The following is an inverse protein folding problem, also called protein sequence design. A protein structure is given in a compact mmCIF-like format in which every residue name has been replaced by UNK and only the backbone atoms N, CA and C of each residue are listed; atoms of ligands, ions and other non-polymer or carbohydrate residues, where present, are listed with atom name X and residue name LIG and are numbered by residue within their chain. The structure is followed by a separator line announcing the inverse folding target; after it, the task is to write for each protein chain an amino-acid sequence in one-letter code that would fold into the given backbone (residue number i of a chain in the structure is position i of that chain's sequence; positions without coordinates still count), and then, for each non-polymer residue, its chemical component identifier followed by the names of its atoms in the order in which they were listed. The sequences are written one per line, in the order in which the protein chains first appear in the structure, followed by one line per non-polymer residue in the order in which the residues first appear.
data_IF_131237923012
#
_entry.id   IF_131237923012
#
_cell.length_a   1.000
_cell.length_b   1.000
_cell.length_c   1.000
_cell.angle_alpha   90.00
_cell.angle_beta   90.00
_cell.angle_gamma   90.00
#
_symmetry.space_group_name_H-M   'P 1'
#
loop_
_entity.id
_entity.type
_entity.pdbx_description
1 polymer ?
#
# COMPACT_ATOMS: atom_id res chain seq x y z
N UNK A 1 -3.09 15.63 -1.92
CA UNK A 1 -1.68 15.19 -1.28
C UNK A 1 -1.09 14.35 -2.46
N UNK A 2 -0.11 14.01 -2.92
CA UNK A 2 0.70 13.34 -3.40
C UNK A 2 1.56 12.90 -2.61
N UNK A 3 2.07 11.21 -2.21
CA UNK A 3 2.89 10.45 -1.89
C UNK A 3 3.69 9.32 -2.50
N UNK A 4 4.10 9.09 -2.55
CA UNK A 4 5.07 8.09 -3.46
C UNK A 4 5.37 6.78 -2.28
N UNK A 5 4.79 5.49 -2.39
CA UNK A 5 5.18 4.27 -1.80
C UNK A 5 6.14 3.78 -2.45
N UNK A 6 7.64 3.29 -1.81
CA UNK A 6 8.46 3.21 -2.29
C UNK A 6 9.33 2.00 -1.36
N UNK A 7 10.04 1.05 -2.33
CA UNK A 7 10.46 0.11 -2.16
C UNK A 7 11.32 -0.43 -2.96
N UNK A 8 12.99 -1.12 -2.97
CA UNK A 8 13.89 -1.25 -3.35
C UNK A 8 14.39 -3.02 -3.13
N UNK A 9 15.44 -3.38 -4.49
CA UNK A 9 15.77 -4.51 -4.02
C UNK A 9 17.19 -4.26 -4.74
N UNK A 10 18.00 -5.07 -3.88
CA UNK A 10 19.49 -4.53 -3.77
C UNK A 10 20.63 -5.84 -4.33
N UNK A 11 22.12 -5.55 -4.25
CA UNK A 11 22.53 -6.67 -4.24
C UNK A 11 23.62 -6.98 -3.22
N UNK A 12 22.62 -6.35 -1.91
CA UNK A 12 23.40 -6.72 -0.61
C UNK A 12 22.86 -5.45 0.32
N UNK A 13 23.18 -5.52 1.34
CA UNK A 13 22.77 -5.23 2.22
C UNK A 13 23.13 -3.38 2.77
N UNK A 14 24.43 -3.08 2.00
CA UNK A 14 25.42 -2.20 2.61
C UNK A 14 25.69 -1.26 1.26
N UNK A 15 25.32 -0.20 0.87
CA UNK A 15 26.06 0.61 0.04
C UNK A 15 27.50 1.14 0.21
N UNK A 16 27.66 1.42 1.27
CA UNK A 16 28.99 1.38 1.42
C UNK A 16 30.03 0.35 1.18
N UNK A 17 29.38 -0.88 1.23
CA UNK A 17 30.58 -2.23 0.62
C UNK A 17 30.27 -2.06 -1.22
N UNK A 18 29.91 -1.49 -1.46
CA UNK A 18 29.67 -1.02 -2.99
C UNK A 18 28.66 -2.26 -3.46
N UNK A 19 27.79 -2.46 -2.30
CA UNK A 19 26.12 -2.70 -3.12
C UNK A 19 25.29 -2.08 -4.24
N UNK A 20 24.44 -1.75 -5.02
CA UNK A 20 23.60 -1.54 -5.88
C UNK A 20 22.14 -1.88 -5.56
N UNK A 21 21.54 -0.93 -6.04
CA UNK A 21 20.30 -0.72 -6.29
C UNK A 21 20.07 -1.99 -7.77
N UNK A 22 19.16 -3.08 -7.84
CA UNK A 22 18.79 -4.02 -9.08
C UNK A 22 17.57 -3.56 -9.65
N UNK A 23 16.54 -3.35 -8.41
CA UNK A 23 15.12 -3.24 -8.83
C UNK A 23 14.41 -1.68 -8.15
N UNK A 24 13.50 -1.31 -8.53
CA UNK A 24 13.05 0.15 -8.10
C UNK A 24 11.65 -0.27 -8.11
N UNK A 25 10.67 -0.28 -7.16
CA UNK A 25 9.17 -0.21 -7.45
C UNK A 25 8.73 1.14 -6.07
N UNK A 26 8.20 2.26 -7.39
CA UNK A 26 6.87 2.63 -6.85
C UNK A 26 5.52 3.03 -6.83
N UNK A 27 4.37 3.02 -5.82
CA UNK A 27 3.10 3.00 -6.18
C UNK A 27 3.15 4.86 -5.77
N UNK A 28 2.40 5.42 -6.65
CA UNK A 28 1.80 6.80 -6.49
C UNK A 28 0.40 6.87 -5.90
N UNK A 29 0.64 7.83 -5.02
CA UNK A 29 -0.85 7.70 -4.25
C UNK A 29 -1.25 9.24 -4.39
N UNK A 30 -2.76 9.48 -4.68
CA UNK A 30 -3.10 11.01 -4.80
C UNK A 30 -4.56 10.73 -4.36
N UNK A 31 -4.65 11.33 -2.86
CA UNK A 31 -5.85 11.35 -1.86
C UNK A 31 -5.96 10.22 -1.27
N UNK A 32 -4.92 9.52 -1.07
CA UNK A 32 -4.98 7.63 -0.89
C UNK A 32 -5.78 7.33 -2.18
N UNK A 33 -5.79 7.23 -3.39
CA UNK A 33 -5.97 6.50 -4.35
C UNK A 33 -4.65 6.26 -4.67
N UNK A 34 -4.61 4.94 -5.65
CA UNK A 34 -3.56 4.80 -6.62
C UNK A 34 -3.68 5.22 -7.83
N UNK A 35 -2.75 5.95 -8.11
CA UNK A 35 -2.64 6.69 -9.59
C UNK A 35 -2.04 6.25 -10.61
N UNK A 36 -0.48 5.54 -10.46
CA UNK A 36 0.30 5.45 -11.09
C UNK A 36 1.26 4.58 -10.71
N UNK A 37 2.07 4.31 -11.07
CA UNK A 37 3.57 3.55 -10.72
C UNK A 37 4.80 3.55 -11.37
N UNK A 38 5.96 3.36 -10.83
CA UNK A 38 7.18 3.36 -11.23
C UNK A 38 8.04 2.02 -10.94
N UNK A 39 8.32 1.43 -12.27
CA UNK A 39 9.00 0.48 -12.13
C UNK A 39 10.35 0.41 -12.87
N UNK A 40 11.09 -0.44 -12.42
CA UNK A 40 12.34 -0.56 -13.17
C UNK A 40 13.65 -1.32 -12.14
N UNK A 41 13.73 -1.92 -13.66
CA UNK A 41 15.09 -2.96 -13.04
C UNK A 41 16.32 -2.30 -13.72
N UNK A 42 17.49 -2.79 -13.15
CA UNK A 42 18.69 -1.89 -13.15
C UNK A 42 20.10 -2.81 -13.10
N UNK A 43 20.78 -2.36 -14.12
CA UNK A 43 22.23 -3.29 -14.42
C UNK A 43 23.16 -2.79 -13.36
N UNK A 44 23.21 -3.09 -11.96
CA UNK A 44 24.45 -3.49 -10.66
C UNK A 44 25.76 -3.27 -11.23
N UNK A 45 26.14 -3.47 -12.57
CA UNK A 45 27.47 -3.69 -12.79
C UNK A 45 28.21 -4.48 -11.64
N UNK A 46 27.85 -4.63 -10.90
CA UNK A 46 28.12 -5.99 -10.13
C UNK A 46 27.26 -7.35 -9.81
N UNK A 47 28.13 -8.61 -10.20
CA UNK A 47 27.74 -9.95 -9.92
C UNK A 47 26.94 -10.37 -8.49
N UNK A 48 25.90 -10.49 -8.49
CA UNK A 48 24.56 -11.20 -7.42
C UNK A 48 25.42 -12.56 -7.02
N UNK A 49 25.13 -12.67 -5.63
CA UNK A 49 25.47 -14.07 -5.21
C UNK A 49 24.18 -15.00 -5.25
N UNK A 50 24.21 -16.01 -5.32
CA UNK A 50 23.32 -16.82 -5.23
C UNK A 50 22.36 -16.51 -4.29
N UNK A 51 22.65 -16.30 -2.97
CA UNK A 51 22.07 -15.95 -2.18
C UNK A 51 21.05 -14.98 -2.36
N UNK A 52 21.72 -13.99 -2.91
CA UNK A 52 20.70 -12.55 -3.10
C UNK A 52 19.78 -13.26 -4.14
N UNK A 53 20.20 -13.97 -5.16
CA UNK A 53 19.25 -14.59 -6.40
C UNK A 53 17.87 -15.44 -5.34
N UNK A 54 18.28 -16.09 -4.67
CA UNK A 54 17.77 -16.89 -3.73
C UNK A 54 16.37 -15.60 -3.18
N UNK A 55 16.74 -14.92 -2.86
CA UNK A 55 15.78 -13.69 -2.00
C UNK A 55 14.74 -13.22 -3.24
N UNK A 56 15.09 -12.48 -4.25
CA UNK A 56 14.74 -11.83 -4.78
C UNK A 56 14.04 -12.28 -6.20
N UNK A 57 14.61 -13.60 -6.88
CA UNK A 57 14.57 -13.94 -7.79
C UNK A 57 15.43 -13.70 -9.04
N UNK A 58 15.75 -12.46 -9.16
CA UNK A 58 16.28 -12.15 -10.06
C UNK A 58 17.47 -12.23 -10.87
N UNK A 59 18.10 -12.76 -11.45
CA UNK A 59 19.26 -13.63 -11.87
C UNK A 59 20.35 -12.50 -12.58
N UNK A 60 21.50 -12.85 -12.81
CA UNK A 60 22.58 -11.82 -13.21
C UNK A 60 22.65 -11.62 -14.73
N UNK A 61 22.00 -12.63 -15.62
CA UNK A 61 21.90 -12.76 -17.40
C UNK A 61 20.53 -12.00 -17.62
N UNK A 62 19.39 -11.97 -16.32
CA UNK A 62 18.30 -11.23 -16.41
C UNK A 62 18.59 -9.87 -16.60
N UNK A 63 19.96 -9.56 -15.32
CA UNK A 63 19.77 -7.50 -15.38
C UNK A 63 20.69 -7.31 -16.44
N UNK A 64 21.55 -8.10 -17.41
CA UNK A 64 22.55 -7.71 -18.57
C UNK A 64 23.09 -6.53 -19.26
N UNK A 65 20.78 -6.65 -19.86
CA UNK A 65 20.41 -5.74 -20.66
C UNK A 65 19.48 -4.90 -20.29
N UNK A 66 19.41 -4.49 -19.02
CA UNK A 66 19.12 -3.60 -18.19
C UNK A 66 19.92 -2.09 -18.19
N UNK A 67 19.53 -0.90 -18.29
CA UNK A 67 19.62 0.15 -17.88
C UNK A 67 20.39 0.65 -16.61
N UNK A 68 21.75 1.15 -16.82
CA UNK A 68 22.16 1.72 -15.79
C UNK A 68 21.55 2.59 -14.98
N UNK A 69 21.80 3.35 -13.41
CA UNK A 69 20.98 4.05 -12.62
C UNK A 69 21.09 5.30 -13.07
N UNK A 70 22.40 5.67 -13.54
CA UNK A 70 22.53 7.10 -14.58
C UNK A 70 21.39 7.37 -15.78
N UNK A 71 21.17 6.35 -16.66
CA UNK A 71 20.27 5.91 -17.35
C UNK A 71 18.77 6.50 -16.98
N UNK A 72 18.50 6.10 -16.01
CA UNK A 72 17.36 6.26 -15.35
C UNK A 72 17.03 7.30 -14.28
N UNK A 73 18.44 7.91 -13.71
CA UNK A 73 17.62 8.41 -12.45
C UNK A 73 16.86 10.03 -13.10
N UNK A 74 17.02 10.83 -14.06
CA UNK A 74 16.14 11.46 -14.31
C UNK A 74 14.37 11.23 -14.61
N UNK A 75 14.08 9.75 -15.02
CA UNK A 75 12.95 9.43 -15.19
C UNK A 75 12.36 9.26 -13.83
N UNK A 76 13.14 8.55 -12.67
CA UNK A 76 12.86 8.42 -11.59
C UNK A 76 13.00 9.37 -10.47
N UNK A 77 13.53 10.44 -10.46
CA UNK A 77 13.39 11.72 -9.59
C UNK A 77 12.08 12.76 -10.51
N UNK A 78 12.03 12.67 -11.84
CA UNK A 78 10.97 13.30 -12.22
C UNK A 78 9.23 12.33 -12.12
N UNK A 79 9.36 11.11 -11.66
CA UNK A 79 8.63 10.43 -11.20
C UNK A 79 7.91 10.88 -9.72
N UNK A 80 9.32 10.78 -8.40
CA UNK A 80 8.66 11.39 -7.31
C UNK A 80 8.81 12.70 -7.11
N UNK A 81 9.33 13.67 -7.88
CA UNK A 81 8.90 15.11 -7.42
C UNK A 81 9.57 15.23 -6.69
N UNK A 82 8.65 16.48 -6.07
CA UNK A 82 8.82 16.92 -4.58
C UNK A 82 7.76 16.37 -3.53
N UNK A 83 7.27 15.16 -3.67
CA UNK A 83 5.85 13.87 -3.22
C UNK A 83 7.32 13.64 -1.93
N UNK A 84 6.15 13.76 -1.08
CA UNK A 84 6.23 12.57 0.11
C UNK A 84 6.92 10.82 0.03
N UNK A 85 7.76 10.72 0.18
CA UNK A 85 8.37 9.12 -0.06
C UNK A 85 8.23 8.27 1.32
N UNK A 86 6.93 6.97 1.13
CA UNK A 86 6.63 6.21 2.62
C UNK A 86 7.65 4.48 2.43
N UNK A 87 8.17 4.51 2.79
CA UNK A 87 9.21 3.23 2.77
C UNK A 87 9.13 2.46 3.95
N UNK A 88 9.48 1.17 3.72
CA UNK A 88 9.53 0.41 4.99
C UNK A 88 10.85 0.10 5.33
N UNK A 89 11.40 0.72 6.37
CA UNK A 89 12.77 0.70 7.14
C UNK A 89 13.36 1.61 5.95
N UNK A 90 12.78 2.79 5.82
CA UNK A 90 12.95 3.80 4.80
C UNK A 90 14.55 4.37 4.95
N UNK A 91 15.75 4.14 6.17
CA UNK A 91 16.94 4.37 5.82
C UNK A 91 17.50 3.69 4.67
N UNK A 92 17.07 2.24 4.58
CA UNK A 92 17.75 1.61 3.88
C UNK A 92 17.42 1.71 2.40
N UNK A 93 16.30 1.96 2.13
CA UNK A 93 15.97 2.53 0.51
C UNK A 93 16.24 3.78 0.29
N UNK A 94 16.46 4.86 1.02
CA UNK A 94 16.68 6.06 0.85
C UNK A 94 18.19 6.15 0.93
N UNK A 95 19.01 5.69 1.72
CA UNK A 95 20.72 5.57 1.79
C UNK A 95 20.80 5.07 1.01
N UNK A 96 20.88 4.15 0.04
CA UNK A 96 21.21 3.56 -1.16
C UNK A 96 20.74 4.54 -2.35
N UNK A 97 19.40 4.72 -2.91
CA UNK A 97 18.96 6.00 -3.79
C UNK A 97 19.95 7.03 -3.37
N UNK A 98 19.84 7.38 -2.12
CA UNK A 98 20.89 9.09 -2.11
C UNK A 98 22.59 8.91 -2.55
N UNK A 99 22.80 7.16 -2.31
CA UNK A 99 24.26 6.89 -2.53
C UNK A 99 24.76 6.50 -3.91
N UNK A 100 23.60 6.46 -4.50
CA UNK A 100 23.51 6.28 -6.37
C UNK A 100 23.76 7.71 -6.56
N UNK A 101 22.39 8.30 -6.39
CA UNK A 101 22.37 10.03 -6.85
C UNK A 101 23.51 10.64 -6.71
N UNK A 102 24.11 10.54 -5.39
CA UNK A 102 25.38 11.31 -5.37
C UNK A 102 26.29 10.95 -6.20
N UNK A 103 26.67 9.32 -6.37
CA UNK A 103 27.72 8.75 -7.61
C UNK A 103 27.30 9.70 -8.86
N UNK A 104 26.49 10.21 -9.30
CA UNK A 104 26.07 10.68 -10.44
C UNK A 104 25.65 12.07 -10.60
N UNK A 105 25.93 12.83 -9.44
CA UNK A 105 26.10 14.47 -9.23
C UNK A 105 24.75 14.93 -8.67
N UNK A 106 23.73 14.15 -8.82
CA UNK A 106 22.11 14.70 -8.50
C UNK A 106 22.30 15.09 -7.01
N UNK A 107 21.01 15.75 -6.88
CA UNK A 107 20.66 16.32 -5.83
C UNK A 107 20.12 14.91 -4.59
N UNK A 108 19.91 14.86 -3.33
CA UNK A 108 19.87 13.85 -2.75
C UNK A 108 18.24 14.18 -2.22
N UNK A 109 17.72 12.98 -1.76
CA UNK A 109 16.20 13.20 -1.21
C UNK A 109 16.39 13.43 -0.07
N UNK A 110 15.79 14.78 0.59
CA UNK A 110 15.63 15.22 1.86
C UNK A 110 15.14 14.54 2.84
N UNK A 111 15.92 14.11 4.00
CA UNK A 111 14.76 13.46 5.12
C UNK A 111 13.46 13.66 5.22
N UNK A 112 13.32 15.21 5.43
CA UNK A 112 11.86 15.97 6.12
C UNK A 112 10.55 15.27 4.65
N UNK A 113 11.27 14.99 3.59
CA UNK A 113 10.03 14.17 2.72
C UNK A 113 10.09 12.83 3.44
N UNK A 114 10.86 12.00 3.77
CA UNK A 114 10.82 10.36 4.14
C UNK A 114 9.49 10.70 5.25
N UNK A 115 8.93 8.96 5.03
CA UNK A 115 8.07 8.80 6.39
C UNK A 115 8.48 7.02 6.18
N UNK A 116 8.57 6.78 7.30
CA UNK A 116 9.10 5.03 7.93
C UNK A 116 7.89 4.61 8.55
N UNK A 117 7.11 3.74 7.53
CA UNK A 117 6.03 2.81 8.26
C UNK A 117 6.30 2.27 9.45
N UNK A 118 8.06 1.43 9.60
CA UNK A 118 8.41 0.70 10.62
C UNK A 118 8.14 1.94 11.81
N UNK A 119 8.13 3.51 12.07
CA UNK A 119 8.44 4.10 13.42
C UNK A 119 6.69 3.72 13.78
N UNK A 120 5.91 3.97 12.37
CA UNK A 120 4.52 4.56 12.93
C UNK A 120 3.64 2.79 13.27
N UNK A 121 4.53 1.44 13.11
CA UNK A 121 3.75 0.33 13.20
C UNK A 121 4.21 0.09 15.11
N UNK A 122 5.69 0.65 15.34
CA UNK A 122 6.16 0.55 16.30
C UNK A 122 5.02 1.08 17.11
N UNK A 123 4.65 2.36 17.10
CA UNK A 123 3.70 3.02 17.76
C UNK A 123 2.62 2.64 18.07
N UNK A 124 2.03 1.74 17.14
CA UNK A 124 0.58 1.10 17.01
C UNK A 124 1.03 -0.49 17.55
N UNK A 125 2.07 -0.96 17.33
CA UNK A 125 2.08 -2.36 18.03
C UNK A 125 3.55 -2.36 18.87
N UNK A 126 3.90 -1.67 19.95
CA UNK A 126 4.86 -2.18 20.80
C UNK A 126 5.43 -3.42 21.02
N UNK A 127 6.67 -3.41 21.26
CA UNK A 127 7.26 -4.81 21.50
C UNK A 127 6.98 -5.91 20.63
N UNK A 128 6.57 -5.55 19.30
CA UNK A 128 5.78 -6.41 18.37
C UNK A 128 6.90 -6.57 17.07
N UNK A 129 6.46 -7.87 16.52
CA UNK A 129 6.92 -7.80 15.28
C UNK A 129 6.33 -7.08 13.93
N UNK A 130 7.14 -6.10 13.77
CA UNK A 130 6.68 -5.36 12.36
C UNK A 130 7.26 -5.27 11.13
N UNK A 131 8.22 -6.48 10.46
CA UNK A 131 8.37 -6.53 9.09
C UNK A 131 6.83 -6.19 8.58
N UNK A 132 7.52 -6.30 6.98
CA UNK A 132 5.95 -6.09 6.13
C UNK A 132 4.72 -7.49 6.26
N UNK A 133 5.89 -8.53 6.30
CA UNK A 133 4.96 -10.03 6.39
C UNK A 133 3.81 -9.83 7.70
N UNK A 134 5.15 -9.70 9.13
CA UNK A 134 3.79 -9.39 10.11
C UNK A 134 2.70 -8.44 10.43
N UNK A 135 2.91 -7.34 9.87
CA UNK A 135 1.93 -6.24 9.17
C UNK A 135 1.03 -6.50 8.52
N UNK A 136 0.70 -7.42 7.27
CA UNK A 136 -0.05 -8.40 6.71
C UNK A 136 -0.99 -8.83 7.07
N UNK A 137 -0.26 -9.62 8.36
CA UNK A 137 -0.92 -10.66 8.97
C UNK A 137 -1.89 -10.54 10.38
N UNK A 138 -1.02 -8.98 10.89
CA UNK A 138 -1.61 -8.94 11.50
C UNK A 138 -3.02 -7.48 11.41
N UNK A 139 -2.67 -6.46 10.50
CA UNK A 139 -3.87 -6.07 9.97
C UNK A 139 -4.63 -6.79 8.72
N UNK A 140 -4.64 -7.82 8.94
CA UNK A 140 -5.70 -9.23 8.12
C UNK A 140 -5.64 -8.67 6.44
N UNK A 141 -4.50 -8.16 5.75
CA UNK A 141 -4.80 -7.05 4.88
C UNK A 141 -4.88 -8.78 3.75
N UNK A 142 -5.96 -8.52 2.75
CA UNK A 142 -6.30 -9.63 1.85
C UNK A 142 -5.45 -9.33 0.48
N UNK A 143 -4.32 -9.94 0.62
CA UNK A 143 -3.30 -10.19 -0.79
C UNK A 143 -3.11 -11.24 -1.45
N UNK A 144 -3.88 -11.06 -2.77
CA UNK A 144 -3.89 -11.91 -3.75
C UNK A 144 -2.34 -11.88 -4.14
N UNK A 145 -1.45 -11.32 -3.46
CA UNK A 145 -0.30 -10.95 -4.20
C UNK A 145 0.58 -12.54 -3.81
N UNK A 146 1.17 -13.55 -4.80
CA UNK A 146 1.65 -14.53 -4.38
C UNK A 146 3.51 -13.92 -4.18
N UNK A 147 3.82 -13.80 -2.48
CA UNK A 147 4.84 -13.94 -2.79
C UNK A 147 6.14 -15.02 -1.84
N UNK A 148 6.45 -15.41 -3.46
CA UNK A 148 7.08 -16.41 -3.22
C UNK A 148 9.10 -15.84 -3.51
N UNK A 149 8.72 -14.75 -3.92
CA UNK A 149 10.52 -13.78 -4.01
C UNK A 149 10.09 -12.28 -3.68
N UNK A 150 10.60 -11.92 -2.75
CA UNK A 150 10.66 -10.51 -2.91
C UNK A 150 10.99 -9.56 -4.42
N UNK A 151 10.12 -8.56 -4.49
CA UNK A 151 10.23 -7.62 -5.82
C UNK A 151 9.61 -6.26 -5.57
N UNK A 152 10.50 -5.45 -5.54
CA UNK A 152 10.54 -3.86 -5.35
C UNK A 152 8.89 -3.33 -5.65
N UNK A 153 8.08 -3.69 -6.75
CA UNK A 153 6.88 -3.65 -7.03
C UNK A 153 5.95 -4.10 -6.02
N UNK A 154 6.12 -5.07 -6.19
CA UNK A 154 5.32 -6.33 -5.45
C UNK A 154 5.08 -5.69 -4.02
N UNK A 155 6.19 -5.27 -3.04
CA UNK A 155 6.67 -4.96 -1.68
C UNK A 155 5.75 -3.69 -1.71
N UNK A 156 6.05 -2.60 -2.62
CA UNK A 156 5.30 -1.32 -2.60
C UNK A 156 4.07 -1.62 -2.40
N UNK A 157 3.36 -2.40 -3.14
CA UNK A 157 2.27 -2.69 -3.40
C UNK A 157 1.56 -2.83 -2.38
N UNK A 158 2.00 -4.24 -1.98
CA UNK A 158 1.51 -4.20 -0.10
C UNK A 158 1.37 -3.49 0.87
N UNK A 159 3.12 -2.65 0.70
CA UNK A 159 3.31 -1.73 1.69
C UNK A 159 2.17 -0.53 1.73
N UNK A 160 1.26 -0.31 0.44
CA UNK A 160 0.27 0.88 0.11
C UNK A 160 -0.61 0.20 0.86
N UNK A 161 -0.99 -1.09 0.73
CA UNK A 161 -2.41 -1.27 1.62
C UNK A 161 -1.88 -1.71 3.08
N UNK A 162 -0.65 -1.85 3.56
CA UNK A 162 -0.30 -1.74 5.03
C UNK A 162 -0.30 -0.34 5.61
N UNK A 163 0.30 0.86 4.65
CA UNK A 163 0.35 2.09 4.94
C UNK A 163 -0.76 2.80 5.12
N UNK A 164 -1.96 2.29 4.11
CA UNK A 164 -3.51 2.81 4.57
C UNK A 164 -3.85 2.66 5.71
N UNK A 165 -4.02 1.28 6.01
CA UNK A 165 -4.33 0.58 7.52
C UNK A 165 -3.76 1.25 8.40
N UNK A 166 -2.44 1.12 8.73
CA UNK A 166 -1.35 1.87 9.47
C UNK A 166 -2.23 3.56 10.02
N UNK A 167 -2.40 4.34 8.63
CA UNK A 167 -3.22 5.16 9.12
C UNK A 167 -4.21 5.59 8.98
N UNK A 168 -5.44 4.78 9.33
CA UNK A 168 -6.67 4.20 9.95
C UNK A 168 -7.46 4.87 8.81
N UNK A 169 -6.95 4.80 6.99
CA UNK A 169 -8.06 5.09 6.06
C UNK A 169 -9.10 3.78 5.89
N UNK A 170 -8.45 2.56 5.96
CA UNK A 170 -9.21 1.61 5.31
C UNK A 170 -10.39 1.37 6.12
N UNK A 171 -10.46 2.02 7.42
CA UNK A 171 -11.37 1.63 8.51
C UNK A 171 -12.41 3.41 8.89
N UNK A 172 -12.64 3.83 7.52
CA UNK A 172 -13.58 4.90 7.49
C UNK A 172 -15.02 4.09 7.49
N UNK A 173 -15.32 2.82 7.87
CA UNK A 173 -16.60 2.23 8.48
C UNK A 173 -16.72 2.11 9.95
N UNK A 174 -17.65 2.89 10.31
CA UNK A 174 -18.18 3.38 11.46
C UNK A 174 -17.39 3.40 12.70
N UNK A 175 -16.48 3.77 13.53
CA UNK A 175 -16.38 4.38 14.52
C UNK A 175 -17.71 4.30 15.70
N UNK A 176 -17.76 3.20 16.17
CA UNK A 176 -18.88 3.17 17.11
C UNK A 176 -17.69 3.53 18.36
N UNK A 177 -17.63 4.90 18.84
CA UNK A 177 -17.23 5.42 19.79
C UNK A 177 -17.38 4.99 21.33
N UNK A 178 -16.53 3.82 21.22
CA UNK A 178 -16.93 3.28 22.89
C UNK A 178 -16.10 4.23 24.00
N UNK A 179 -16.53 5.41 24.08
CA UNK A 179 -16.22 6.11 25.32
C UNK A 179 -16.81 7.53 25.39
N UNK A 180 -17.36 7.32 26.70
CA UNK A 180 -18.20 8.26 27.53
C UNK A 180 -19.23 8.42 27.71
N UNK A 181 -20.41 7.99 28.36
CA UNK A 181 -20.89 8.45 28.85
C UNK A 181 -20.87 9.81 29.38
N UNK A 182 -21.13 10.62 28.60
CA UNK A 182 -21.48 12.50 29.21
C UNK A 182 -22.31 13.46 28.29
N UNK A 183 -23.85 12.67 28.87
CA UNK A 183 -25.16 13.93 28.46
C UNK A 183 -24.82 14.64 27.07
N UNK A 184 -25.00 13.70 25.61
CA UNK A 184 -25.15 14.63 24.88
C UNK A 184 -27.41 15.04 24.65
N UNK A 185 -27.39 16.04 24.91
CA UNK A 185 -28.83 16.38 24.71
C UNK A 185 -29.25 16.34 23.06
N UNK A 186 -29.53 14.78 23.21
CA UNK A 186 -30.10 14.82 21.79
C UNK A 186 -31.21 15.96 20.94
N UNK A 187 -29.95 16.44 19.77
CA UNK A 187 -31.18 17.49 19.00
C UNK A 187 -32.16 16.85 18.36
N UNK A 188 -33.15 17.24 18.37
CA UNK A 188 -34.61 16.75 17.47
C UNK A 188 -34.04 15.90 16.07
N UNK A 189 -34.71 14.56 16.63
CA UNK A 189 -34.44 13.56 15.39
C UNK A 189 -34.76 14.17 14.21
N UNK A 190 -34.30 14.15 12.78
CA UNK A 190 -34.33 14.43 11.42
C UNK A 190 -35.34 13.75 11.24
N UNK A 191 -36.62 14.87 10.76
CA UNK A 191 -37.93 14.23 10.47
C UNK A 191 -37.97 13.25 8.94
N UNK A 192 -37.32 11.92 8.94
CA UNK A 192 -37.24 11.14 7.70
C UNK A 192 -38.50 11.06 7.15
N UNK A 193 -39.13 11.37 6.58
CA UNK A 193 -40.09 11.22 5.79
C UNK A 193 -40.35 9.87 5.32
N UNK A 194 -41.11 9.20 5.71
CA UNK A 194 -41.26 7.73 5.71
C UNK A 194 -41.59 7.55 4.35
N UNK A 195 -40.59 7.22 3.50
CA UNK A 195 -40.62 6.93 2.14
C UNK A 195 -41.94 5.35 1.95
N UNK A 196 -43.47 6.58 1.62
CA UNK A 196 -43.93 4.92 1.46
C UNK A 196 -44.15 4.53 -0.26
N UNK A 197 -43.51 3.15 -0.31
CA UNK A 197 -43.60 2.78 -1.24
C UNK A 197 -44.86 2.20 -1.94
N UNK A 198 -44.79 2.46 -2.87
CA UNK A 198 -46.49 2.29 -4.15
C UNK A 198 -46.38 0.93 -4.29
N UNK A 199 -47.80 0.52 -3.74
CA UNK A 199 -48.07 -0.66 -4.27
C UNK A 199 -47.41 -1.51 -5.89
N UNK A 200 -47.12 -0.91 -6.47
CA UNK A 200 -46.83 -1.38 -7.89
C UNK A 200 -44.75 -1.52 -7.50
N UNK A 201 -44.36 -0.95 -7.06
CA UNK A 201 -42.88 -0.77 -6.33
C UNK A 201 -43.07 -2.14 -5.46
N UNK A 202 -43.79 -2.10 -5.06
CA UNK A 202 -43.66 -3.59 -3.49
C UNK A 202 -43.50 -5.06 -4.24
N UNK A 203 -44.68 -5.27 -5.70
CA UNK A 203 -44.93 -6.10 -6.07
C UNK A 203 -43.49 -6.47 -6.91
N UNK A 204 -42.69 -5.29 -7.67
CA UNK A 204 -41.65 -5.38 -9.00
C UNK A 204 -40.80 -5.97 -7.87
N UNK A 205 -40.78 -5.40 -6.64
CA UNK A 205 -39.47 -6.05 -5.60
C UNK A 205 -39.67 -7.38 -5.25
N UNK A 206 -40.78 -7.96 -4.83
CA UNK A 206 -41.57 -9.47 -5.01
C UNK A 206 -40.83 -10.24 -5.77
N UNK A 207 -41.47 -9.83 -6.96
CA UNK A 207 -41.13 -10.71 -8.46
C UNK A 207 -39.78 -10.35 -8.30
N UNK A 208 -39.17 -9.37 -8.47
CA UNK A 208 -37.74 -9.85 -8.52
C UNK A 208 -36.85 -10.60 -7.32
N UNK A 209 -36.87 -10.45 -6.04
CA UNK A 209 -36.43 -11.26 -5.04
C UNK A 209 -36.74 -12.71 -5.47
N UNK A 210 -37.96 -13.12 -6.01
CA UNK A 210 -38.71 -14.54 -6.59
C UNK A 210 -37.71 -15.31 -7.45
N UNK A 211 -37.66 -14.08 -8.25
CA UNK A 211 -37.13 -14.52 -9.99
C UNK A 211 -35.64 -14.54 -9.62
N UNK A 212 -35.38 -13.90 -9.17
CA UNK A 212 -33.79 -13.41 -9.69
C UNK A 212 -32.72 -14.23 -8.28
N UNK A 213 -33.37 -14.02 -6.98
CA UNK A 213 -32.45 -14.26 -5.84
C UNK A 213 -33.40 -14.60 -4.80
N UNK A 214 -34.18 -16.34 -5.61
CA UNK A 214 -34.64 -17.25 -4.51
C UNK A 214 -34.63 -17.67 -3.33
N UNK A 215 -33.01 -17.88 -2.96
CA UNK A 215 -32.42 -18.38 -1.89
C UNK A 215 -31.80 -17.48 -1.07
N UNK A 216 -32.20 -15.72 -1.29
CA UNK A 216 -32.15 -14.91 -0.27
C UNK A 216 -32.52 -14.84 1.06
N UNK A 217 -32.14 -14.27 1.88
CA UNK A 217 -32.43 -14.24 3.57
C UNK A 217 -33.67 -13.03 3.21
N UNK A 218 -33.82 -11.85 2.34
CA UNK A 218 -34.67 -11.41 1.86
C UNK A 218 -36.35 -12.23 1.45
N UNK A 219 -36.11 -13.48 0.88
CA UNK A 219 -37.01 -14.26 0.91
C UNK A 219 -37.66 -14.86 2.24
N UNK A 220 -37.11 -14.52 3.45
CA UNK A 220 -37.44 -15.19 4.07
C UNK A 220 -38.46 -14.28 5.13
N UNK A 221 -38.05 -12.81 4.78
CA UNK A 221 -38.82 -11.71 5.71
C UNK A 221 -40.52 -11.29 5.65
N UNK A 222 -40.37 -11.89 3.93
CA UNK A 222 -42.39 -11.82 3.57
C UNK A 222 -43.29 -12.49 4.22
N UNK A 223 -43.34 -12.83 5.69
CA UNK A 223 -43.90 -13.71 6.32
C UNK A 223 -44.62 -12.90 7.64
N UNK A 224 -43.71 -11.25 7.74
CA UNK A 224 -43.79 -10.55 9.10
C UNK A 224 -44.33 -9.54 8.73
N UNK A 225 -45.06 -9.37 7.88
CA UNK A 225 -46.25 -8.20 7.57
C UNK A 225 -47.40 -8.18 6.97
N UNK A 226 -48.19 -9.24 6.83
CA UNK A 226 -49.19 -10.13 7.83
C UNK A 226 -49.94 -9.62 8.81
#
# INVERSE_FOLDING_TARGET
MREIILDIETTGLKYEEGHRIIEIGCIELVQKEVRGSYHQYINPSKTLTEDNIKIHGITNEFLEDKPFFDEIADDFLGFIEDSKIIAHNASFDIGFLNFELEKIGKLKIENERVIDTVGIARNQFPGQQVNLDALVKKLKINTLINREHHGALKDAKILTDVYLELRGITQLGIKLDQGSSENLKLASEPNLDKIVLTKEETEAHKEFIKNKIPNSNWAKIDKSYE
#
